data_IF_267097426821
#
_entry.id   IF_267097426821
#
_cell.length_a   1.000
_cell.length_b   1.000
_cell.length_c   1.000
_cell.angle_alpha   90.00
_cell.angle_beta   90.00
_cell.angle_gamma   90.00
#
_symmetry.space_group_name_H-M   'P 1'
#
loop_
_entity.id
_entity.type
_entity.pdbx_description
1 polymer ?
#
# COMPACT_ATOMS: atom_id res chain seq x y z
N UNK A 1 36.28 -22.19 -17.44
CA UNK A 1 36.26 -20.77 -17.25
C UNK A 1 35.36 -19.85 -17.22
N UNK A 2 34.99 -18.98 -15.89
CA UNK A 2 33.95 -18.75 -15.37
C UNK A 2 33.17 -17.68 -16.32
N UNK A 3 31.95 -17.90 -15.74
CA UNK A 3 30.91 -16.99 -17.04
C UNK A 3 30.71 -15.53 -16.62
N UNK A 4 30.77 -14.69 -16.83
CA UNK A 4 30.25 -13.19 -16.53
C UNK A 4 28.95 -13.08 -16.77
N UNK A 5 28.02 -12.92 -15.63
CA UNK A 5 26.63 -12.76 -15.57
C UNK A 5 26.93 -11.03 -15.42
N UNK A 6 26.12 -10.30 -16.56
CA UNK A 6 26.43 -9.03 -16.08
C UNK A 6 25.72 -8.32 -15.06
N UNK A 7 25.95 -7.81 -14.26
CA UNK A 7 25.16 -7.03 -13.08
C UNK A 7 23.63 -6.55 -13.23
N UNK A 8 22.37 -6.60 -12.65
CA UNK A 8 21.05 -5.96 -13.25
C UNK A 8 21.96 -4.32 -13.22
N UNK A 9 20.94 -3.76 -14.48
CA UNK A 9 21.63 -2.16 -14.16
C UNK A 9 20.44 -1.66 -13.05
N UNK A 10 21.71 -0.29 -12.71
CA UNK A 10 20.75 0.28 -11.51
C UNK A 10 19.75 0.99 -12.06
N UNK A 11 18.52 0.89 -11.38
CA UNK A 11 17.34 1.53 -11.51
C UNK A 11 16.93 2.85 -11.55
N UNK A 12 17.07 3.54 -12.77
CA UNK A 12 17.33 5.38 -13.13
C UNK A 12 16.18 6.11 -12.26
N UNK A 13 16.20 6.58 -11.51
CA UNK A 13 15.67 7.69 -11.13
C UNK A 13 14.24 7.66 -11.08
N UNK A 14 14.34 7.14 -9.54
CA UNK A 14 12.72 8.01 -8.99
C UNK A 14 12.62 9.14 -9.10
N UNK A 15 12.19 9.48 -9.89
CA UNK A 15 12.54 11.04 -10.29
C UNK A 15 10.72 11.77 -10.58
N UNK A 16 9.67 10.99 -10.14
CA UNK A 16 8.65 12.26 -9.80
C UNK A 16 8.00 11.98 -8.23
N UNK A 17 7.08 12.56 -7.73
CA UNK A 17 6.47 12.51 -6.21
C UNK A 17 7.37 13.17 -5.23
N UNK A 18 8.07 14.41 -5.63
CA UNK A 18 8.29 14.83 -4.73
C UNK A 18 7.06 16.38 -5.00
N UNK A 19 5.86 15.64 -4.06
CA UNK A 19 4.84 16.32 -3.55
C UNK A 19 4.79 16.17 -2.40
N UNK A 20 5.67 17.02 -1.72
CA UNK A 20 5.30 17.31 -0.29
C UNK A 20 4.45 16.81 1.47
N UNK A 21 5.33 15.98 1.10
CA UNK A 21 5.03 15.26 3.01
C UNK A 21 6.11 16.22 4.25
N UNK A 22 5.41 16.63 5.24
CA UNK A 22 6.23 17.31 5.93
C UNK A 22 7.27 16.85 6.25
N UNK A 23 8.54 17.23 6.57
CA UNK A 23 9.69 17.05 6.54
C UNK A 23 10.39 16.77 8.06
N UNK A 24 9.56 17.08 9.11
CA UNK A 24 9.58 16.68 10.51
C UNK A 24 9.76 15.62 10.83
N UNK A 25 8.91 14.14 10.56
CA UNK A 25 8.78 13.01 11.20
C UNK A 25 8.38 11.92 9.92
N UNK A 26 9.26 11.91 8.78
CA UNK A 26 9.26 10.93 7.84
C UNK A 26 9.19 9.47 8.08
N UNK A 27 9.93 9.08 9.06
CA UNK A 27 10.13 7.80 9.31
C UNK A 27 8.75 7.70 10.21
N UNK A 28 8.44 7.88 11.02
CA UNK A 28 7.22 8.47 12.14
C UNK A 28 6.18 8.13 11.44
N UNK A 29 5.92 9.01 10.06
CA UNK A 29 4.70 9.12 9.24
C UNK A 29 4.70 7.93 8.35
N UNK A 30 5.71 6.98 8.42
CA UNK A 30 5.89 6.14 6.89
C UNK A 30 5.68 4.61 8.10
N UNK A 31 5.84 4.23 9.59
CA UNK A 31 5.81 3.13 10.38
C UNK A 31 4.33 3.25 10.25
N UNK A 32 3.42 4.63 10.50
CA UNK A 32 1.85 4.07 11.06
C UNK A 32 0.82 3.90 9.62
N UNK A 33 1.35 3.84 8.67
CA UNK A 33 0.85 3.06 7.09
C UNK A 33 -0.05 1.77 7.41
N UNK A 34 0.62 0.90 8.04
CA UNK A 34 0.24 -0.54 7.89
C UNK A 34 -0.31 -0.60 9.27
N UNK A 35 -0.56 0.35 10.14
CA UNK A 35 -1.82 0.30 11.42
C UNK A 35 -3.32 -0.03 10.98
N UNK A 36 -3.93 -1.07 11.16
CA UNK A 36 -5.21 -1.71 10.99
C UNK A 36 -6.26 -0.72 10.85
N UNK A 37 -6.29 0.61 12.32
CA UNK A 37 -7.08 1.42 12.53
C UNK A 37 -7.34 2.53 11.08
N UNK A 38 -5.58 2.64 10.94
CA UNK A 38 -5.48 3.64 9.76
C UNK A 38 -6.49 2.93 8.39
N UNK A 39 -5.70 1.71 8.17
CA UNK A 39 -5.82 1.24 6.83
C UNK A 39 -7.71 0.96 6.73
N UNK A 40 -8.50 0.33 7.68
CA UNK A 40 -9.98 0.44 7.86
C UNK A 40 -10.24 2.10 7.80
N UNK A 41 -9.82 2.76 8.57
CA UNK A 41 -10.72 4.53 7.85
C UNK A 41 -10.09 4.60 6.91
N UNK A 42 -8.91 4.42 6.27
CA UNK A 42 -8.95 4.91 4.38
C UNK A 42 -9.61 4.40 3.72
N UNK A 43 -9.96 2.77 4.01
CA UNK A 43 -10.79 2.19 2.93
C UNK A 43 -12.27 2.36 2.91
N UNK A 44 -12.84 2.46 4.38
CA UNK A 44 -14.00 3.25 4.35
C UNK A 44 -14.57 4.74 4.16
N UNK A 45 -13.51 5.45 4.22
CA UNK A 45 -13.58 6.92 3.57
C UNK A 45 -13.30 6.77 2.13
N UNK A 46 -12.55 5.81 1.78
CA UNK A 46 -12.36 5.78 -0.02
C UNK A 46 -13.51 4.98 -0.87
N UNK A 47 -14.36 3.88 -0.08
CA UNK A 47 -15.11 3.47 -0.73
C UNK A 47 -16.79 3.96 -0.67
N UNK A 48 -16.65 4.74 1.00
CA UNK A 48 -18.04 6.05 0.64
C UNK A 48 -17.78 6.77 -0.51
N UNK A 49 -16.96 7.47 -0.55
CA UNK A 49 -16.95 8.67 -2.06
C UNK A 49 -16.68 7.89 -2.92
N UNK A 50 -15.96 6.88 -3.47
CA UNK A 50 -15.90 6.45 -4.81
C UNK A 50 -16.46 5.49 -5.24
N UNK A 51 -17.01 4.74 -4.08
CA UNK A 51 -17.64 3.58 -4.25
C UNK A 51 -19.13 3.32 -4.06
N UNK A 52 -20.35 4.49 -3.80
CA UNK A 52 -21.06 4.82 -3.29
C UNK A 52 -22.21 3.54 -3.03
N UNK A 53 -22.50 3.36 -3.86
CA UNK A 53 -23.66 1.76 -4.49
C UNK A 53 -22.72 0.67 -3.96
N UNK A 54 -21.63 0.06 -3.76
CA UNK A 54 -21.11 -1.06 -3.00
C UNK A 54 -21.32 -0.67 -1.56
N UNK A 55 -20.77 0.62 -1.37
CA UNK A 55 -20.74 0.94 0.19
C UNK A 55 -22.34 0.82 0.83
N UNK A 56 -23.17 1.32 0.02
CA UNK A 56 -24.63 1.37 0.58
C UNK A 56 -25.10 -0.31 0.56
N UNK A 57 -24.58 -1.28 -0.67
CA UNK A 57 -25.02 -2.47 -0.14
C UNK A 57 -24.49 -3.06 0.92
N UNK A 58 -23.14 -2.73 1.04
CA UNK A 58 -22.33 -3.65 1.76
C UNK A 58 -23.01 -3.03 3.74
N UNK A 59 -23.01 -2.02 4.01
CA UNK A 59 -24.18 -1.42 4.81
C UNK A 59 -25.46 -2.38 4.84
N UNK A 60 -26.22 -2.37 4.38
CA UNK A 60 -27.51 -3.05 3.77
C UNK A 60 -27.20 -4.63 4.38
N UNK A 61 -26.50 -5.00 3.73
CA UNK A 61 -26.24 -6.76 4.03
C UNK A 61 -25.37 -7.05 5.28
N UNK A 62 -24.78 -5.60 5.93
CA UNK A 62 -24.13 -6.37 7.24
C UNK A 62 -22.77 -6.55 7.14
N UNK A 63 -22.11 -6.74 5.93
CA UNK A 63 -21.15 -7.76 5.65
C UNK A 63 -19.96 -6.25 5.29
N UNK A 64 -20.12 -5.10 5.52
CA UNK A 64 -19.12 -3.79 5.66
C UNK A 64 -17.85 -3.95 6.38
N UNK A 65 -17.58 -4.43 7.56
CA UNK A 65 -17.11 -4.25 9.13
C UNK A 65 -15.72 -5.45 7.98
N UNK A 66 -16.57 -6.57 7.63
CA UNK A 66 -15.93 -7.67 7.38
C UNK A 66 -14.98 -7.36 6.38
N UNK A 67 -15.54 -7.18 5.32
CA UNK A 67 -15.05 -6.47 4.37
C UNK A 67 -14.01 -5.54 4.35
N UNK A 68 -14.19 -4.66 5.18
CA UNK A 68 -13.10 -3.67 5.62
C UNK A 68 -12.00 -4.32 6.79
N UNK A 69 -12.23 -5.22 7.48
CA UNK A 69 -11.14 -6.42 7.75
C UNK A 69 -10.09 -6.81 7.01
N UNK A 70 -11.26 -7.40 6.08
CA UNK A 70 -9.97 -8.30 4.79
C UNK A 70 -9.21 -7.65 4.67
N UNK A 71 -9.84 -6.31 3.64
CA UNK A 71 -9.00 -5.07 3.50
C UNK A 71 -7.61 -5.05 3.53
N UNK A 72 -8.02 -4.77 5.20
CA UNK A 72 -7.01 -4.39 6.12
C UNK A 72 -5.91 -5.57 6.17
N UNK A 73 -6.24 -6.74 6.85
CA UNK A 73 -5.56 -8.01 6.21
C UNK A 73 -4.50 -8.31 4.98
N UNK A 74 -5.20 -8.56 3.71
CA UNK A 74 -4.68 -8.40 2.93
C UNK A 74 -3.99 -7.22 2.65
N UNK A 75 -4.32 -6.51 2.65
CA UNK A 75 -3.22 -5.01 2.49
C UNK A 75 -1.99 -5.24 3.16
N UNK A 76 -2.17 -5.86 4.69
CA UNK A 76 -0.65 -6.10 5.67
C UNK A 76 -0.24 -7.66 5.39
N UNK A 77 -0.67 -8.24 5.14
CA UNK A 77 -0.22 -9.74 4.67
C UNK A 77 0.59 -9.16 3.16
N UNK A 78 0.24 -8.45 2.48
CA UNK A 78 1.19 -8.48 0.62
C UNK A 78 2.08 -7.29 1.43
N UNK A 79 1.94 -6.50 1.72
CA UNK A 79 2.70 -5.26 2.50
C UNK A 79 3.92 -6.15 3.59
N UNK A 80 4.23 -6.91 4.09
CA UNK A 80 4.92 -8.09 5.01
C UNK A 80 5.84 -8.54 3.62
N UNK A 81 4.89 -9.20 2.57
CA UNK A 81 5.42 -10.28 1.28
C UNK A 81 6.19 -9.42 0.93
N UNK A 82 6.25 -8.68 0.02
CA UNK A 82 6.38 -7.09 -0.79
C UNK A 82 7.70 -6.50 0.06
N UNK A 83 7.74 -6.39 0.45
CA UNK A 83 8.83 -5.53 1.87
C UNK A 83 10.15 -6.51 1.79
N UNK A 84 9.46 -7.43 2.26
CA UNK A 84 10.75 -9.15 2.42
C UNK A 84 11.46 -9.28 1.04
N UNK A 85 10.50 -8.93 0.03
CA UNK A 85 11.15 -9.39 -1.37
C UNK A 85 12.07 -8.22 -1.83
N UNK A 86 11.79 -6.90 -1.43
CA UNK A 86 12.42 -5.75 -1.76
C UNK A 86 13.48 -5.81 -1.11
N UNK A 87 13.11 -5.86 -0.22
CA UNK A 87 14.78 -5.75 0.62
C UNK A 87 15.76 -7.01 0.66
N UNK A 88 15.21 -8.48 0.03
CA UNK A 88 16.09 -9.37 -0.43
C UNK A 88 16.81 -8.60 -2.10
N UNK A 89 16.14 -7.87 -2.63
CA UNK A 89 16.68 -7.05 -3.90
C UNK A 89 17.33 -6.00 -3.64
N UNK A 90 18.12 -5.65 -2.35
CA UNK A 90 19.32 -4.60 -1.98
C UNK A 90 18.23 -3.15 -1.77
N UNK A 91 16.88 -3.32 -1.34
CA UNK A 91 16.01 -1.71 -0.86
C UNK A 91 16.39 -1.97 0.19
N UNK A 92 16.70 -0.50 0.66
CA UNK A 92 16.39 -0.46 2.14
C UNK A 92 15.41 -0.43 2.82
N UNK A 93 14.71 -0.63 4.51
CA UNK A 93 13.86 -0.32 4.65
C UNK A 93 12.74 0.12 4.47
N UNK A 94 12.80 1.59 4.50
CA UNK A 94 11.93 2.89 4.42
C UNK A 94 11.43 2.80 2.81
N UNK A 95 12.26 2.42 1.50
CA UNK A 95 12.20 2.58 0.21
C UNK A 95 11.59 1.17 0.07
N UNK A 96 11.74 0.04 0.53
CA UNK A 96 10.83 -1.06 0.53
C UNK A 96 9.42 -1.02 1.24
N UNK A 97 9.43 -0.53 2.57
CA UNK A 97 7.87 -0.22 2.89
C UNK A 97 7.45 0.87 2.30
N UNK A 98 7.81 1.62 1.55
CA UNK A 98 7.30 3.01 0.76
C UNK A 98 6.57 2.15 -0.19
N UNK A 99 7.70 1.84 -1.19
CA UNK A 99 6.87 1.12 -2.45
C UNK A 99 5.53 -0.30 -2.35
N UNK A 100 6.34 -0.84 -1.10
CA UNK A 100 4.99 -1.70 -1.07
C UNK A 100 3.46 -1.04 -0.03
N UNK A 101 3.42 -0.08 0.34
CA UNK A 101 2.38 0.79 0.24
C UNK A 101 1.57 1.26 -0.59
N UNK A 102 2.73 1.93 -1.54
CA UNK A 102 2.36 2.44 -2.93
C UNK A 102 1.39 1.45 -3.92
N UNK A 103 2.12 0.25 -3.55
CA UNK A 103 1.62 -0.42 -4.51
C UNK A 103 0.16 -1.81 -4.10
N UNK A 104 0.31 -1.64 -2.59
CA UNK A 104 -0.99 -2.27 -1.69
C UNK A 104 -2.32 -1.64 -1.75
N UNK A 105 -1.73 -0.34 -1.43
CA UNK A 105 -2.99 1.06 -1.14
C UNK A 105 -4.29 1.19 -2.51
N UNK A 106 -3.13 0.96 -3.55
CA UNK A 106 -4.06 0.86 -4.86
C UNK A 106 -4.88 -0.45 -5.08
N UNK A 107 -4.56 -1.45 -4.55
CA UNK A 107 -5.01 -3.39 -4.97
C UNK A 107 -5.73 -3.25 -4.06
N UNK A 108 -6.28 -3.32 -2.92
CA UNK A 108 -6.88 -3.32 -1.59
C UNK A 108 -7.90 -2.29 -0.88
N UNK A 109 -7.36 -0.98 -1.00
CA UNK A 109 -8.02 0.21 -0.48
C UNK A 109 -8.64 1.17 -1.53
N UNK A 110 -7.91 2.00 -2.51
CA UNK A 110 -8.23 2.42 -3.21
C UNK A 110 -8.65 1.98 -4.68
N UNK A 111 -10.43 0.96 -4.02
CA UNK A 111 -10.35 0.07 -5.61
C UNK A 111 -10.99 1.62 -6.58
N UNK A 112 -11.13 1.09 -7.72
CA UNK A 112 -11.32 2.12 -8.98
C UNK A 112 -12.76 2.72 -8.59
N UNK A 113 -12.59 3.99 -8.97
CA UNK A 113 -14.31 4.29 -8.81
C UNK A 113 -15.48 3.53 -9.18
N UNK A 114 -16.90 3.80 -8.98
CA UNK A 114 -17.77 2.48 -10.03
C UNK A 114 -18.38 3.15 -11.05
N UNK A 115 -18.52 2.35 -11.95
CA UNK A 115 -19.42 2.59 -13.29
C UNK A 115 -20.42 2.87 -13.16
#
# INVERSE_FOLDING_TARGET
>A
MIGVTPAPKKAGKMKALSQELPSQNFAGYLMDRDAPDFLKKLARDHWAKYRPKMYSRLQSTGVLEDLLERAVEFTREDMRALEGHLKAHGYSEIEARQAAWEELRAKWILLPQEK
#
